data_IF_555855962121
#
_entry.id   IF_555855962121
#
_cell.length_a   1.000
_cell.length_b   1.000
_cell.length_c   1.000
_cell.angle_alpha   90.00
_cell.angle_beta   90.00
_cell.angle_gamma   90.00
#
_symmetry.space_group_name_H-M   'P 1'
#
loop_
_entity.id
_entity.type
_entity.pdbx_description
1 polymer ?
#
# COMPACT_ATOMS: atom_id res chain seq x y z
N UNK A 1 -1.78 0.24 -10.41
CA UNK A 1 -2.78 0.28 -9.11
C UNK A 1 -2.34 1.70 -8.90
N UNK A 2 -3.67 2.40 -9.21
CA UNK A 2 -3.96 3.83 -9.15
C UNK A 2 -4.83 4.77 -8.23
N UNK A 3 -5.52 3.40 -7.65
CA UNK A 3 -6.15 4.01 -6.58
C UNK A 3 -5.89 3.92 -4.95
N UNK A 4 -5.22 5.10 -4.37
CA UNK A 4 -5.08 5.20 -3.40
C UNK A 4 -4.72 6.46 -2.68
N UNK A 5 -4.73 6.37 -0.90
CA UNK A 5 -4.99 7.78 -0.47
C UNK A 5 -4.10 8.31 0.13
N UNK A 6 -3.35 8.94 -0.14
CA UNK A 6 -2.00 9.81 -0.30
C UNK A 6 -2.24 10.79 0.79
N UNK A 7 -3.79 11.18 0.64
CA UNK A 7 -4.27 13.18 1.67
C UNK A 7 -4.06 12.34 3.17
N UNK A 8 -5.00 11.32 3.41
CA UNK A 8 -4.86 11.08 4.76
C UNK A 8 -3.37 10.22 5.17
N UNK A 9 -2.77 9.42 4.16
CA UNK A 9 -1.01 9.82 5.07
C UNK A 9 -0.29 11.14 5.02
N UNK A 10 -0.39 12.08 4.24
CA UNK A 10 0.24 13.00 4.35
C UNK A 10 -0.47 13.86 6.01
N UNK A 11 -1.77 14.12 5.82
CA UNK A 11 -2.44 14.66 7.34
C UNK A 11 -2.11 13.99 8.32
N UNK A 12 -2.07 12.36 8.53
CA UNK A 12 -1.17 11.44 9.46
C UNK A 12 0.19 11.97 9.67
N UNK A 13 1.02 12.05 8.98
CA UNK A 13 2.52 12.36 8.95
C UNK A 13 2.46 13.87 9.56
N UNK A 14 1.72 15.11 9.02
CA UNK A 14 1.41 16.36 9.41
C UNK A 14 0.98 16.04 11.22
N UNK A 15 0.15 15.50 11.75
CA UNK A 15 -0.23 15.95 12.73
C UNK A 15 0.12 14.60 13.75
N UNK A 16 0.50 13.55 13.23
CA UNK A 16 0.98 12.41 14.48
C UNK A 16 2.51 11.86 14.37
N UNK A 17 3.05 12.89 13.69
CA UNK A 17 4.60 12.44 13.52
C UNK A 17 4.55 11.28 12.75
N UNK A 18 3.43 10.25 12.24
CA UNK A 18 3.38 9.36 11.91
C UNK A 18 3.48 9.33 10.20
N UNK A 19 5.06 8.79 9.59
CA UNK A 19 4.97 8.50 8.24
C UNK A 19 4.59 6.86 7.93
N UNK A 20 3.49 6.98 7.41
CA UNK A 20 3.10 5.80 6.17
C UNK A 20 3.90 5.15 5.63
N UNK A 21 5.05 3.95 6.62
CA UNK A 21 5.48 3.04 5.83
C UNK A 21 5.05 1.64 4.46
N UNK A 22 3.42 2.09 4.23
CA UNK A 22 2.81 1.58 3.04
C UNK A 22 1.80 2.05 3.04
N UNK A 23 1.24 2.09 1.97
CA UNK A 23 -0.50 3.02 1.82
C UNK A 23 -0.64 1.21 0.51
N UNK A 24 -2.84 1.28 1.24
CA UNK A 24 -3.30 0.17 0.20
C UNK A 24 -3.47 1.46 -0.81
N UNK A 25 -2.91 0.12 -1.95
CA UNK A 25 -3.05 0.84 -3.39
C UNK A 25 -4.44 -0.46 -4.33
N UNK A 26 -5.56 0.01 -5.04
CA UNK A 26 -6.08 -0.82 -5.24
C UNK A 26 -6.06 -0.20 -6.97
N UNK A 27 -6.34 -1.09 -8.30
CA UNK A 27 -6.70 -0.53 -9.24
C UNK A 27 -8.08 -1.12 -9.81
N UNK A 28 -8.28 0.01 -10.84
CA UNK A 28 -9.66 -0.07 -11.01
C UNK A 28 -9.64 -0.56 -12.92
N UNK A 29 -8.22 -1.02 -13.08
CA UNK A 29 -8.30 -1.86 -14.39
C UNK A 29 -7.68 -2.85 -13.81
N UNK A 30 -7.73 -3.30 -12.56
CA UNK A 30 -7.13 -4.53 -12.11
C UNK A 30 -8.04 -5.07 -11.29
N UNK A 31 -9.90 -5.04 -11.00
CA UNK A 31 -10.88 -5.15 -10.45
C UNK A 31 -10.96 -6.55 -9.16
N UNK A 32 -11.10 -6.40 -8.25
CA UNK A 32 -10.59 -6.70 -7.47
C UNK A 32 -8.94 -7.42 -6.51
N UNK A 33 -8.00 -6.50 -7.22
CA UNK A 33 -6.79 -6.81 -6.80
C UNK A 33 -6.55 -5.54 -6.18
N UNK A 34 -5.70 -5.86 -4.96
CA UNK A 34 -5.00 -4.55 -3.81
C UNK A 34 -3.22 -5.17 -3.52
N UNK A 35 -2.46 -4.16 -3.53
CA UNK A 35 -1.01 -4.22 -3.12
C UNK A 35 -0.53 -3.42 -2.23
N UNK A 36 0.45 -3.12 -1.67
CA UNK A 36 0.94 -2.41 -0.54
C UNK A 36 1.26 -1.46 -1.53
N UNK A 37 1.48 -0.18 -1.79
CA UNK A 37 2.66 0.78 -1.91
C UNK A 37 3.33 1.39 -0.89
N UNK A 38 5.26 0.74 -0.87
CA UNK A 38 6.02 0.48 0.17
C UNK A 38 6.71 2.06 0.13
N UNK A 39 7.05 2.23 1.07
CA UNK A 39 7.95 3.51 1.14
C UNK A 39 9.07 3.24 0.28
N UNK A 40 9.86 4.16 -0.59
CA UNK A 40 11.56 3.34 -0.78
C UNK A 40 12.07 3.94 -0.20
N UNK A 41 13.26 2.57 0.22
CA UNK A 41 13.73 1.69 -0.87
C UNK A 41 13.19 0.15 -0.87
N UNK A 42 11.54 0.13 0.08
CA UNK A 42 11.22 -0.77 0.12
C UNK A 42 10.48 -1.50 -1.55
N UNK A 43 10.28 -2.53 -1.24
CA UNK A 43 9.16 -3.54 -2.14
C UNK A 43 8.26 -4.10 -2.36
N UNK A 44 7.04 -3.77 -2.39
CA UNK A 44 5.85 -4.74 -1.69
C UNK A 44 6.38 -6.60 -2.72
N UNK A 45 6.25 -7.06 -1.74
CA UNK A 45 6.99 -8.79 -2.54
C UNK A 45 5.86 -9.47 -1.87
N UNK A 46 5.14 -10.57 -2.70
CA UNK A 46 4.66 -11.58 -2.21
C UNK A 46 5.18 -12.13 -1.77
N UNK A 47 4.28 -13.22 -0.42
CA UNK A 47 4.84 -13.80 0.46
C UNK A 47 4.32 -14.96 0.62
N UNK A 48 2.85 -15.10 0.42
CA UNK A 48 1.71 -16.20 1.11
C UNK A 48 0.71 -15.64 0.63
N UNK A 49 -0.58 -16.05 0.55
CA UNK A 49 -2.13 -16.44 0.47
C UNK A 49 -2.51 -16.08 -0.78
N UNK A 50 -3.49 -14.90 -0.73
CA UNK A 50 -4.30 -14.67 -2.36
C UNK A 50 -3.56 -13.56 -2.89
N UNK A 51 -3.33 -13.53 -3.92
CA UNK A 51 -2.27 -13.07 -4.76
C UNK A 51 -3.06 -11.59 -5.06
N UNK A 52 -4.36 -11.25 -4.61
CA UNK A 52 -5.34 -10.30 -4.98
C UNK A 52 -5.22 -9.38 -3.76
N UNK A 53 -5.42 -10.19 -2.46
CA UNK A 53 -4.93 -9.31 -1.40
C UNK A 53 -3.90 -9.31 -1.05
N UNK A 54 -3.64 -7.43 -0.78
CA UNK A 54 -2.55 -6.75 0.23
C UNK A 54 -2.02 -7.09 0.66
N UNK A 55 -2.45 -7.91 2.07
CA UNK A 55 -2.29 -8.92 3.12
C UNK A 55 -1.04 -9.84 2.71
N UNK A 56 -1.23 -10.57 1.83
CA UNK A 56 -0.66 -11.61 1.21
C UNK A 56 1.33 -10.84 0.79
N UNK A 57 1.24 -9.60 0.39
CA UNK A 57 2.15 -8.80 0.73
C UNK A 57 2.75 -8.92 1.81
N UNK A 58 4.20 -7.85 1.82
CA UNK A 58 5.24 -7.30 2.98
C UNK A 58 6.04 -6.55 1.65
N UNK A 59 6.83 -5.24 2.82
CA UNK A 59 7.42 -4.14 2.05
C UNK A 59 8.55 -4.55 2.80
N UNK A 60 9.83 -4.92 1.59
CA UNK A 60 10.81 -5.41 1.77
C UNK A 60 12.14 -4.83 1.16
#
# INVERSE_FOLDING_TARGET
MDDFDPLTALENWHERGQASESMLAKGKAFAGKSQPLCAYPKIATYVCGDENDANSFVCK
#
